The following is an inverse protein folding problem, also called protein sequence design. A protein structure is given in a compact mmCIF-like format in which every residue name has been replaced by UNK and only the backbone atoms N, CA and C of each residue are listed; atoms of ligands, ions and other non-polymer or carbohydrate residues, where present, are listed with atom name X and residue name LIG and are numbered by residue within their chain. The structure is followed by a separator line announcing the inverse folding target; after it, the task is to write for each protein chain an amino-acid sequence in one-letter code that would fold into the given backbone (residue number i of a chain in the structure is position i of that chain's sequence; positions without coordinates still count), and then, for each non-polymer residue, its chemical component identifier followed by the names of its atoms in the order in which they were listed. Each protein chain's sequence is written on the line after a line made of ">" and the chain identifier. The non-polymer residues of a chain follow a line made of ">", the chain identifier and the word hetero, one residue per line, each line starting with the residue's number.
data_IF_584748435498
#
_entry.id   IF_584748435498
#
_cell.length_a   1.000
_cell.length_b   1.000
_cell.length_c   1.000
_cell.angle_alpha   90.00
_cell.angle_beta   90.00
_cell.angle_gamma   90.00
#
_symmetry.space_group_name_H-M   'P 1'
#
loop_
_entity.id
_entity.type
_entity.pdbx_description
1 polymer ?
#
# COMPACT_ATOMS: atom_id res chain seq x y z
N UNK A 1 -12.42 -10.87 -9.34
CA UNK A 1 -10.82 -11.23 -9.26
C UNK A 1 -9.94 -11.93 -9.41
N UNK A 2 -8.65 -11.39 -9.84
CA UNK A 2 -7.37 -12.03 -10.96
C UNK A 2 -6.66 -12.60 -9.79
N UNK A 3 -5.64 -13.45 -9.71
CA UNK A 3 -5.27 -14.17 -9.40
C UNK A 3 -3.19 -14.90 -9.39
N UNK A 4 -2.33 -14.56 -8.94
CA UNK A 4 -1.18 -15.37 -9.20
C UNK A 4 -1.13 -16.02 -7.58
N UNK A 5 -1.09 -17.25 -7.73
CA UNK A 5 -1.17 -18.18 -6.93
C UNK A 5 -0.19 -18.70 -6.28
N UNK A 6 0.77 -18.75 -7.31
CA UNK A 6 2.53 -18.73 -7.52
C UNK A 6 3.40 -17.38 -6.45
N UNK A 7 2.43 -16.23 -6.11
CA UNK A 7 3.40 -15.68 -5.63
C UNK A 7 2.74 -15.88 -4.31
N UNK A 8 3.70 -15.40 -3.39
CA UNK A 8 3.51 -16.01 -1.57
C UNK A 8 4.13 -14.67 -0.97
N UNK A 9 3.85 -14.27 0.16
CA UNK A 9 4.25 -13.23 1.38
C UNK A 9 5.96 -13.42 1.27
N UNK A 10 6.91 -14.52 0.88
CA UNK A 10 8.35 -14.23 0.71
C UNK A 10 8.64 -13.83 -0.59
N UNK A 11 8.00 -13.93 -1.78
CA UNK A 11 8.43 -13.01 -2.63
C UNK A 11 8.13 -11.98 -2.39
N UNK A 12 7.23 -11.14 -1.60
CA UNK A 12 6.99 -9.86 -1.49
C UNK A 12 8.03 -9.52 -0.63
N UNK A 13 8.46 -10.14 0.65
CA UNK A 13 9.56 -9.82 1.28
C UNK A 13 11.06 -9.87 0.65
N UNK A 14 11.39 -10.54 -0.62
CA UNK A 14 12.32 -10.69 -1.03
C UNK A 14 12.81 -9.26 -2.19
N UNK A 15 11.61 -9.00 -3.16
CA UNK A 15 11.33 -7.07 -3.01
C UNK A 15 11.85 -5.96 -2.02
N UNK A 16 11.00 -6.05 -1.12
CA UNK A 16 11.27 -4.89 -0.22
C UNK A 16 12.64 -5.35 0.86
N UNK A 17 13.37 -6.28 0.64
CA UNK A 17 14.36 -6.46 1.32
C UNK A 17 15.78 -6.42 0.25
N UNK A 18 15.64 -6.51 -0.92
CA UNK A 18 16.10 -6.25 -2.39
C UNK A 18 16.39 -5.02 -2.44
N UNK A 19 16.87 -4.85 -4.06
CA UNK A 19 17.34 -3.77 -4.60
C UNK A 19 15.91 -3.07 -5.70
N UNK A 20 14.70 -3.93 -5.43
CA UNK A 20 13.36 -3.48 -6.46
C UNK A 20 12.60 -2.61 -5.23
N UNK A 21 12.45 -2.54 -3.85
CA UNK A 21 12.49 -2.29 -2.88
C UNK A 21 12.99 -0.56 -3.26
N UNK A 22 14.42 -0.38 -2.97
CA UNK A 22 14.63 0.93 -3.03
C UNK A 22 14.83 1.23 -4.71
N UNK A 23 14.38 0.83 -5.94
CA UNK A 23 13.98 1.45 -6.95
C UNK A 23 12.76 1.75 -6.25
N UNK A 24 11.43 1.23 -5.81
CA UNK A 24 10.70 1.96 -5.68
C UNK A 24 10.50 3.54 -4.81
N UNK A 25 11.84 3.03 -3.81
CA UNK A 25 11.55 4.02 -2.67
C UNK A 25 12.55 5.75 -3.44
N UNK A 26 13.41 5.40 -4.52
CA UNK A 26 13.94 6.33 -5.87
C UNK A 26 12.90 6.62 -6.54
N UNK A 27 11.77 6.03 -6.88
CA UNK A 27 10.67 7.10 -7.97
C UNK A 27 9.56 7.45 -6.72
N UNK A 28 9.25 6.91 -5.67
CA UNK A 28 8.13 7.49 -5.01
C UNK A 28 8.06 8.32 -3.95
N UNK A 29 9.88 8.86 -3.34
CA UNK A 29 10.06 8.96 -2.46
C UNK A 29 9.96 8.05 -1.02
N UNK A 30 9.93 8.35 0.45
CA UNK A 30 9.61 7.65 1.58
C UNK A 30 8.48 7.00 1.53
N UNK A 31 7.54 7.88 0.95
CA UNK A 31 5.88 7.49 0.95
C UNK A 31 5.71 6.43 -0.47
N UNK A 32 5.83 5.48 -0.26
CA UNK A 32 6.42 4.34 -1.44
C UNK A 32 4.76 4.40 -1.93
N UNK A 33 3.83 4.92 -2.50
CA UNK A 33 2.72 4.79 -2.78
C UNK A 33 2.37 5.63 -3.84
N UNK A 34 1.18 5.60 -4.97
CA UNK A 34 0.83 6.52 -6.13
C UNK A 34 0.58 7.85 -5.57
N UNK A 35 1.16 9.27 -6.17
CA UNK A 35 0.85 10.28 -5.44
C UNK A 35 1.36 11.03 -4.00
N UNK A 36 1.87 9.92 -3.79
CA UNK A 36 2.85 10.44 -2.51
C UNK A 36 2.30 11.21 -1.61
N UNK A 37 2.87 12.54 -0.75
CA UNK A 37 2.18 12.82 0.26
C UNK A 37 0.68 13.60 -0.15
N UNK A 38 0.28 13.60 -1.12
CA UNK A 38 -0.66 14.04 -1.56
C UNK A 38 -2.01 13.38 -1.90
N UNK A 39 -1.61 12.11 -1.76
CA UNK A 39 -2.66 10.48 -1.60
C UNK A 39 -2.80 10.37 -0.32
N UNK A 40 -1.95 11.17 0.34
CA UNK A 40 -1.86 10.79 1.91
C UNK A 40 -2.81 11.70 2.95
N UNK A 41 -2.46 12.57 2.33
CA UNK A 41 -3.70 13.91 2.86
C UNK A 41 -5.23 13.69 2.21
N UNK A 42 -5.07 13.76 1.32
CA UNK A 42 -6.72 12.90 0.10
C UNK A 42 -7.29 11.93 1.40
N UNK A 43 -6.61 10.95 1.54
CA UNK A 43 -7.12 9.83 2.17
C UNK A 43 -7.03 10.37 3.52
N UNK A 44 -7.02 11.27 4.37
CA UNK A 44 -6.59 11.04 5.40
C UNK A 44 -7.93 12.26 6.29
N UNK A 45 -8.12 13.42 4.68
CA UNK A 45 -9.36 14.48 4.97
C UNK A 45 -10.79 13.44 4.75
N UNK A 46 -10.91 12.70 4.02
CA UNK A 46 -11.78 11.89 3.69
C UNK A 46 -11.89 10.91 4.65
N UNK A 47 -11.35 10.32 5.46
CA UNK A 47 -11.28 9.51 6.32
C UNK A 47 -11.53 10.05 7.69
N UNK A 48 -11.66 11.23 7.73
CA UNK A 48 -11.81 12.14 8.70
C UNK A 48 -10.89 11.57 10.43
N UNK A 49 -9.83 11.38 10.22
CA UNK A 49 -8.69 11.09 11.29
C UNK A 49 -9.13 11.77 12.07
N UNK A 50 -9.24 11.28 13.28
CA UNK A 50 -9.52 12.09 14.73
C UNK A 50 -8.22 11.96 15.11
N UNK A 51 -8.38 13.76 15.67
CA UNK A 51 -6.66 14.25 16.05
C UNK A 51 -6.73 13.71 17.61
N UNK A 52 -5.50 13.25 18.26
CA UNK A 52 -5.62 12.35 19.12
C UNK A 52 -5.87 10.76 19.32
N UNK A 53 -6.24 10.48 18.17
CA UNK A 53 -6.90 9.08 17.86
C UNK A 53 -5.49 7.99 17.96
N UNK A 54 -5.87 6.81 18.15
CA UNK A 54 -4.89 5.77 18.17
C UNK A 54 -5.11 5.03 17.12
N UNK A 55 -4.34 5.12 16.02
CA UNK A 55 -4.36 3.82 14.54
C UNK A 55 -3.15 2.54 14.55
N UNK A 56 -3.54 1.64 13.51
CA UNK A 56 -2.76 0.63 13.41
C UNK A 56 -2.67 0.91 12.09
N UNK A 57 -1.07 0.68 11.38
CA UNK A 57 -1.32 0.57 9.88
C UNK A 57 -0.71 -0.76 9.29
N UNK A 58 -1.62 -1.25 8.67
CA UNK A 58 -1.48 -2.53 8.18
C UNK A 58 -0.68 -3.33 6.42
N UNK A 59 0.84 -3.36 7.12
CA UNK A 59 2.03 -3.12 5.81
C UNK A 59 2.34 -1.77 5.49
N UNK A 60 2.76 -1.53 7.05
CA UNK A 60 3.48 -0.17 7.14
C UNK A 60 4.53 -0.21 6.70
N UNK A 61 5.79 -1.09 6.17
CA UNK A 61 6.52 -0.72 5.32
C UNK A 61 7.77 0.42 6.46
N UNK A 62 7.98 1.03 5.60
CA UNK A 62 9.39 1.91 6.14
C UNK A 62 8.45 2.79 7.20
N UNK A 63 7.37 3.27 7.59
CA UNK A 63 6.42 3.67 8.37
C UNK A 63 6.22 5.10 7.97
N UNK A 64 6.09 5.37 6.71
CA UNK A 64 5.95 6.60 6.46
C UNK A 64 4.71 7.11 6.70
N UNK A 65 3.72 6.72 6.39
CA UNK A 65 2.35 6.49 6.76
C UNK A 65 1.93 6.84 8.04
N UNK A 66 2.55 6.18 8.84
CA UNK A 66 2.72 6.14 10.84
C UNK A 66 2.92 7.86 10.35
N UNK A 67 4.46 8.38 10.32
CA UNK A 67 4.89 9.47 10.73
C UNK A 67 4.32 11.00 9.87
N UNK A 68 3.49 10.36 9.29
CA UNK A 68 2.67 11.60 8.08
C UNK A 68 1.56 11.80 8.85
N UNK A 69 0.58 10.87 9.82
CA UNK A 69 -0.73 10.71 10.52
C UNK A 69 0.46 11.32 11.59
N UNK A 70 0.69 11.49 12.39
CA UNK A 70 1.61 11.87 13.64
C UNK A 70 1.92 13.40 13.35
N UNK A 71 2.30 13.56 12.28
CA UNK A 71 2.97 14.91 12.19
C UNK A 71 1.25 16.03 11.84
N UNK A 72 1.25 15.22 10.80
CA UNK A 72 -0.56 16.23 9.90
C UNK A 72 -1.41 15.98 10.19
N UNK A 73 -2.16 14.96 10.80
CA UNK A 73 -3.12 14.69 11.26
C UNK A 73 -3.63 14.80 13.44
N UNK A 74 -1.85 14.94 13.83
CA UNK A 74 -2.26 14.99 15.61
C UNK A 74 -2.93 13.71 15.78
N UNK A 75 -2.19 12.48 15.20
CA UNK A 75 -2.39 11.92 15.67
C UNK A 75 -1.88 11.06 16.98
N UNK A 76 -2.39 10.25 18.02
CA UNK A 76 -1.51 10.60 19.46
C UNK A 76 -0.37 9.12 19.47
N UNK A 77 -1.42 8.15 18.57
CA UNK A 77 0.00 6.88 18.62
C UNK A 77 -0.51 6.10 17.34
N UNK A 78 0.81 5.57 16.70
CA UNK A 78 0.28 4.61 15.46
C UNK A 78 1.51 2.93 16.21
N UNK A 79 0.45 2.31 15.43
CA UNK A 79 0.48 0.81 15.62
C UNK A 79 1.42 0.48 14.16
N UNK A 80 2.36 0.09 13.50
CA UNK A 80 2.80 0.00 12.76
C UNK A 80 3.09 -1.89 12.67
N UNK A 81 2.30 -2.57 11.37
CA UNK A 81 2.55 -4.07 11.59
C UNK A 81 2.72 -4.32 9.90
N UNK A 82 3.85 -5.37 9.98
CA UNK A 82 4.61 -5.36 8.76
C UNK A 82 5.80 -7.37 9.10
N UNK A 83 5.25 -7.81 7.82
CA UNK A 83 5.51 -9.18 8.26
C UNK A 83 7.79 -9.19 7.66
N UNK A 84 7.89 -7.82 7.43
CA UNK A 84 9.33 -7.54 6.48
C UNK A 84 10.53 -7.25 7.28
N UNK A 85 10.75 -8.22 8.23
CA UNK A 85 12.18 -7.40 9.34
C UNK A 85 13.08 -6.49 8.90
N UNK A 86 13.45 -6.66 7.71
CA UNK A 86 14.39 -5.37 7.30
C UNK A 86 13.56 -4.23 7.38
N UNK A 87 12.33 -3.78 6.69
CA UNK A 87 11.52 -2.46 6.80
C UNK A 87 11.52 -2.30 7.85
N UNK A 88 11.11 -3.16 9.26
CA UNK A 88 11.02 -2.61 10.42
C UNK A 88 11.95 -2.13 10.77
N UNK A 89 13.40 -2.53 10.72
CA UNK A 89 14.26 -2.14 11.05
C UNK A 89 14.55 -0.72 10.88
N UNK A 90 14.38 -0.21 9.31
CA UNK A 90 14.43 0.99 8.85
C UNK A 90 13.46 1.95 9.34
N UNK A 91 12.65 1.55 9.67
CA UNK A 91 10.82 2.02 9.89
C UNK A 91 11.56 2.33 11.15
N UNK A 92 12.05 2.01 12.32
CA UNK A 92 12.49 2.15 13.71
C UNK A 92 13.93 3.48 13.61
N UNK A 93 14.76 3.11 12.52
CA UNK A 93 15.68 4.02 12.05
C UNK A 93 14.90 5.44 11.92
N UNK A 94 13.98 5.52 11.07
CA UNK A 94 13.18 6.92 10.43
C UNK A 94 12.81 7.59 11.63
N UNK A 95 11.81 6.33 12.14
CA UNK A 95 11.25 6.76 13.66
C UNK A 95 11.82 8.08 14.54
N UNK A 96 13.09 7.06 14.79
CA UNK A 96 13.84 7.67 16.29
C UNK A 96 14.37 8.99 14.94
N UNK A 97 15.16 9.42 14.05
CA UNK A 97 15.63 10.44 13.18
C UNK A 97 14.97 11.44 13.07
N UNK A 98 13.47 11.16 13.20
CA UNK A 98 12.49 12.19 12.97
C UNK A 98 11.65 12.30 14.55
N UNK A 99 12.61 12.08 15.90
CA UNK A 99 11.76 11.77 17.14
C UNK A 99 10.72 11.76 17.72
N UNK A 100 10.25 10.39 16.40
CA UNK A 100 8.78 9.90 16.86
C UNK A 100 8.60 9.00 17.96
N UNK A 101 9.51 8.33 18.30
CA UNK A 101 9.56 7.06 18.69
C UNK A 101 9.13 6.57 19.69
N UNK A 102 8.87 7.79 21.02
CA UNK A 102 7.22 7.60 21.86
C UNK A 102 6.09 7.53 21.15
N UNK A 103 5.52 7.10 20.39
CA UNK A 103 4.78 7.71 19.73
C UNK A 103 4.29 6.68 18.60
N UNK A 104 5.27 5.46 18.49
CA UNK A 104 5.14 4.71 17.69
C UNK A 104 5.39 2.93 18.01
N UNK A 105 4.52 2.22 18.07
CA UNK A 105 4.80 0.87 18.28
C UNK A 105 4.98 0.03 16.47
N UNK A 106 5.99 -0.87 16.85
CA UNK A 106 6.24 -1.52 15.08
C UNK A 106 6.09 -2.88 15.68
N UNK A 107 5.58 -4.11 14.88
CA UNK A 107 5.28 -5.14 15.10
C UNK A 107 5.68 -6.24 14.10
N UNK A 108 6.49 -7.11 14.12
CA UNK A 108 6.99 -7.95 12.94
C UNK A 108 5.48 -8.70 12.94
N UNK A 109 4.62 -9.01 12.19
CA UNK A 109 3.83 -9.94 11.94
C UNK A 109 2.92 -10.17 10.60
N UNK A 110 2.15 -11.08 10.02
CA UNK A 110 1.56 -11.19 9.41
C UNK A 110 0.29 -10.31 9.54
N UNK A 111 -0.26 -9.47 8.44
CA UNK A 111 -0.94 -8.51 8.68
C UNK A 111 -2.85 -9.29 8.81
N UNK A 112 -2.46 -10.43 8.35
CA UNK A 112 -3.89 -11.80 8.46
C UNK A 112 -4.08 -12.02 10.00
N UNK A 113 -3.04 -11.92 10.57
CA UNK A 113 -2.97 -12.54 12.31
C UNK A 113 -1.85 -11.47 12.73
N UNK A 114 -2.18 -10.35 13.35
CA UNK A 114 -1.40 -9.36 14.07
C UNK A 114 -1.02 -10.02 15.26
N UNK A 115 -2.12 -10.08 16.04
CA UNK A 115 -1.76 -10.20 17.34
C UNK A 115 -2.56 -9.68 18.66
N UNK A 116 -2.32 -8.30 18.07
CA UNK A 116 -3.15 -6.87 18.59
C UNK A 116 -4.26 -7.44 19.17
N UNK A 117 -4.29 -6.86 20.17
CA UNK A 117 -5.48 -6.51 20.92
C UNK A 117 -7.48 -6.15 19.88
N UNK A 118 -7.84 -6.54 19.67
CA UNK A 118 -9.23 -6.36 19.19
C UNK A 118 -9.61 -5.37 20.23
N UNK A 119 -10.87 -4.45 19.08
CA UNK A 119 -11.78 -3.34 20.00
C UNK A 119 -10.67 -2.29 20.14
N UNK A 120 -9.66 -2.25 19.57
CA UNK A 120 -8.29 -1.03 20.30
C UNK A 120 -8.08 -0.19 19.47
N UNK A 121 -8.22 0.25 18.18
CA UNK A 121 -8.25 1.27 17.63
C UNK A 121 -8.91 1.86 17.15
N UNK A 122 -9.08 3.55 16.94
CA UNK A 122 -9.57 4.23 16.67
C UNK A 122 -9.96 4.21 14.93
N UNK A 123 -8.63 4.03 13.99
CA UNK A 123 -8.79 3.59 12.71
C UNK A 123 -7.40 2.46 12.50
N UNK A 124 -7.81 2.10 11.36
CA UNK A 124 -7.10 1.30 10.29
C UNK A 124 -6.80 1.92 9.18
N UNK A 125 -5.06 1.75 8.93
CA UNK A 125 -4.76 2.54 7.43
C UNK A 125 -3.72 2.11 6.96
N UNK A 126 -3.67 2.06 5.44
CA UNK A 126 -3.10 1.58 4.56
C UNK A 126 -2.73 2.62 3.38
N UNK A 127 -1.41 2.20 2.51
CA UNK A 127 -1.24 2.93 1.42
C UNK A 127 -0.89 1.82 0.52
N UNK A 128 -1.26 1.58 -0.74
CA UNK A 128 -0.72 1.02 -1.79
C UNK A 128 -0.24 -0.21 -1.45
N UNK A 129 -0.55 -1.03 -0.33
CA UNK A 129 -0.34 -2.35 0.26
C UNK A 129 -1.01 -3.84 0.40
N UNK A 130 -2.24 -3.14 0.67
CA UNK A 130 -2.87 -4.45 0.74
C UNK A 130 -2.73 -5.68 -0.77
N UNK A 131 -2.95 -4.89 -2.13
CA UNK A 131 -2.24 -5.82 -2.97
C UNK A 131 -1.53 -6.81 -2.81
N UNK A 132 -0.48 -7.11 -1.76
CA UNK A 132 0.32 -7.86 -1.93
C UNK A 132 -0.23 -8.74 -0.41
N UNK A 133 -1.61 -9.05 -0.39
CA UNK A 133 -1.62 -9.59 1.15
C UNK A 133 -2.56 -10.87 0.24
N UNK A 134 -2.21 -12.27 0.55
CA UNK A 134 -2.20 -13.53 0.07
C UNK A 134 -4.16 -14.22 0.33
N UNK A 135 -4.22 -13.62 1.12
CA UNK A 135 -5.42 -13.65 1.52
C UNK A 135 -6.55 -12.32 1.98
N UNK A 136 -6.99 -11.90 1.33
CA UNK A 136 -7.59 -10.33 1.51
C UNK A 136 -8.86 -10.54 2.07
N UNK A 137 -9.74 -11.75 2.29
CA UNK A 137 -10.47 -11.51 3.01
C UNK A 137 -9.93 -11.49 4.86
N UNK A 138 -9.30 -12.03 4.74
CA UNK A 138 -8.48 -12.71 5.83
C UNK A 138 -8.19 -10.91 6.55
N UNK A 139 -7.40 -10.64 5.94
CA UNK A 139 -7.12 -8.67 5.95
C UNK A 139 -8.18 -7.99 6.53
N UNK A 140 -9.43 -8.07 5.55
CA UNK A 140 -10.37 -7.29 6.41
C UNK A 140 -11.09 -7.59 7.39
N UNK A 141 -11.54 -8.90 7.54
CA UNK A 141 -11.60 -9.31 8.95
C UNK A 141 -10.54 -8.88 10.12
N UNK A 142 -9.64 -9.08 9.72
CA UNK A 142 -8.62 -8.87 11.07
C UNK A 142 -8.68 -6.92 11.30
N UNK A 143 -8.54 -6.22 10.21
CA UNK A 143 -8.71 -4.91 10.25
C UNK A 143 -10.23 -4.36 10.86
N UNK A 144 -11.24 -4.95 10.83
CA UNK A 144 -12.13 -4.76 11.29
C UNK A 144 -12.17 -5.23 12.66
N UNK A 145 -11.71 -6.44 13.21
CA UNK A 145 -11.72 -7.04 14.42
C UNK A 145 -10.81 -5.78 14.91
N UNK A 146 -9.74 -5.49 14.63
CA UNK A 146 -8.81 -4.33 15.50
C UNK A 146 -9.77 -3.16 16.42
N UNK A 147 -10.17 -2.87 15.20
CA UNK A 147 -11.12 -1.32 15.29
C UNK A 147 -11.94 -1.63 16.59
N UNK A 148 -12.23 -0.07 17.64
CA UNK A 148 -13.29 0.23 18.00
C UNK A 148 -14.64 -0.02 17.29
N UNK A 149 -15.88 0.23 17.98
CA UNK A 149 -17.12 0.60 17.26
C UNK A 149 -17.05 1.71 17.18
N UNK A 150 -17.88 1.63 15.90
CA UNK A 150 -17.73 3.31 15.42
C UNK A 150 -16.26 3.71 14.90
N UNK A 151 -15.16 2.93 14.45
CA UNK A 151 -13.98 2.91 14.13
C UNK A 151 -14.09 3.45 12.79
N UNK A 152 -12.63 3.18 11.83
CA UNK A 152 -12.18 3.91 10.87
C UNK A 152 -11.68 2.66 10.03
N UNK A 153 -11.62 2.12 8.61
CA UNK A 153 -10.65 1.48 7.60
C UNK A 153 -10.77 2.66 6.74
N UNK A 154 -9.50 2.75 6.50
CA UNK A 154 -9.13 3.88 5.32
C UNK A 154 -7.88 3.50 4.99
N UNK A 155 -7.90 2.96 3.29
CA UNK A 155 -6.81 2.71 2.44
C UNK A 155 -6.86 3.25 0.88
N UNK A 156 -5.89 3.24 0.96
CA UNK A 156 -5.76 3.60 -1.08
C UNK A 156 -4.70 2.00 -1.18
N UNK A 157 -5.25 1.36 -2.45
CA UNK A 157 -4.94 -0.41 -2.78
C UNK A 157 -4.78 0.28 -4.43
N UNK A 158 -4.06 -0.59 -4.99
CA UNK A 158 -4.01 -0.96 -6.36
C UNK A 158 -4.94 -2.40 -7.20
N UNK A 159 -5.54 -1.07 -7.42
CA UNK A 159 -7.07 -2.03 -7.93
C UNK A 159 -7.37 -2.40 -9.57
N UNK A 160 -8.25 -3.41 -9.45
CA UNK A 160 -8.68 -3.96 -10.83
C UNK A 160 -9.63 -2.91 -11.53
N UNK A 161 -9.33 -2.05 -12.46
CA UNK A 161 -9.84 -1.23 -13.02
C UNK A 161 -11.60 -1.52 -13.65
N UNK A 162 -12.38 -0.30 -14.65
CA UNK A 162 -13.70 -1.00 -15.12
C UNK A 162 -13.49 -1.41 -15.99
N UNK A 163 -11.94 -1.20 -16.91
CA UNK A 163 -12.07 -2.39 -17.91
C UNK A 163 -11.11 -3.46 -17.61
N UNK A 164 -11.66 -4.75 -17.81
CA UNK A 164 -10.72 -5.71 -17.37
C UNK A 164 -9.49 -6.13 -18.10
N UNK A 165 -8.92 -6.67 -17.04
CA UNK A 165 -7.32 -7.11 -18.39
C UNK A 165 -8.21 -7.99 -18.53
N UNK A 166 -7.31 -9.08 -19.70
CA UNK A 166 -7.21 -10.19 -20.15
C UNK A 166 -6.64 -10.94 -19.01
N UNK A 167 -6.82 -12.61 -19.21
CA UNK A 167 -5.52 -13.31 -18.56
C UNK A 167 -4.58 -13.04 -18.79
N UNK A 168 -4.13 -12.92 -19.86
CA UNK A 168 -2.62 -13.07 -20.07
C UNK A 168 -1.83 -11.52 -19.32
N UNK A 169 -2.87 -10.35 -19.81
CA UNK A 169 -2.63 -8.99 -19.28
C UNK A 169 -2.05 -9.36 -17.46
N UNK A 170 -3.28 -10.03 -16.83
CA UNK A 170 -3.40 -10.01 -15.69
C UNK A 170 -1.93 -10.81 -15.10
N UNK A 171 -1.83 -11.66 -15.66
CA UNK A 171 -0.75 -12.98 -14.96
C UNK A 171 0.75 -12.35 -15.52
N UNK A 172 0.52 -11.20 -16.32
CA UNK A 172 2.18 -10.57 -16.18
C UNK A 172 2.00 -9.36 -15.92
N UNK A 173 1.03 -8.28 -15.69
CA UNK A 173 1.08 -7.63 -14.47
C UNK A 173 1.29 -8.47 -12.71
N UNK A 174 0.49 -9.32 -12.21
CA UNK A 174 1.04 -9.88 -10.95
C UNK A 174 2.01 -10.22 -11.02
N UNK A 175 2.19 -11.23 -11.84
CA UNK A 175 3.93 -11.64 -11.75
C UNK A 175 5.00 -10.59 -11.72
N UNK A 176 4.82 -9.79 -12.28
CA UNK A 176 5.74 -8.22 -12.26
C UNK A 176 5.26 -7.81 -10.83
N UNK A 177 4.68 -7.37 -10.47
CA UNK A 177 4.20 -6.32 -9.32
C UNK A 177 4.34 -7.07 -7.75
N UNK A 178 4.80 -8.73 -8.22
CA UNK A 178 4.51 -9.58 -7.01
C UNK A 178 3.17 -9.38 -6.14
N UNK A 179 2.31 -9.31 -7.06
CA UNK A 179 0.78 -9.63 -6.24
C UNK A 179 0.27 -10.68 -6.47
N UNK A 180 -0.21 -11.36 -4.73
CA UNK A 180 -0.70 -12.71 -5.07
C UNK A 180 -2.27 -12.36 -5.88
N UNK A 181 -2.79 -11.54 -5.42
CA UNK A 181 -4.12 -10.97 -6.06
C UNK A 181 -4.41 -9.54 -6.16
N UNK A 182 -4.98 -8.87 -7.14
CA UNK A 182 -5.80 -7.84 -7.35
C UNK A 182 -7.35 -7.97 -7.45
N UNK A 183 -7.93 -6.82 -6.38
CA UNK A 183 -9.32 -6.61 -6.18
C UNK A 183 -10.08 -5.53 -6.98
N UNK A 184 -11.30 -4.97 -7.26
CA UNK A 184 -11.56 -4.14 -7.82
C UNK A 184 -12.46 -3.53 -6.81
N UNK A 185 -13.06 -2.64 -7.01
CA UNK A 185 -13.25 -1.26 -5.78
C UNK A 185 -14.60 -2.41 -5.18
N UNK A 186 -15.22 -2.77 -6.11
CA UNK A 186 -16.97 -3.60 -6.18
C UNK A 186 -16.52 -4.90 -4.81
N UNK A 187 -15.29 -5.46 -5.21
CA UNK A 187 -14.82 -7.03 -4.20
C UNK A 187 -14.15 -5.98 -2.77
N UNK A 188 -13.46 -5.43 -2.64
CA UNK A 188 -13.07 -4.37 -1.15
C UNK A 188 -14.43 -3.83 -0.58
N UNK A 189 -15.52 -3.57 -1.78
CA UNK A 189 -16.87 -3.22 -0.94
C UNK A 189 -17.35 -3.88 0.31
N UNK A 190 -17.80 -5.71 -1.19
CA UNK A 190 -18.25 -6.41 -0.87
C UNK A 190 -18.12 -7.06 0.85
N UNK A 191 -16.58 -7.58 0.68
CA UNK A 191 -15.60 -7.56 1.90
C UNK A 191 -15.99 -6.73 3.15
N UNK A 192 -15.74 -5.76 3.14
CA UNK A 192 -15.86 -4.62 3.72
C UNK A 192 -17.43 -4.66 4.55
N UNK A 193 -18.55 -4.76 3.70
CA UNK A 193 -19.63 -4.60 4.29
C UNK A 193 -20.06 -5.88 4.77
N UNK A 194 -19.67 -7.36 4.49
CA UNK A 194 -19.60 -8.81 4.77
C UNK A 194 -19.01 -8.86 6.34
N UNK A 195 -17.90 -7.67 6.65
CA UNK A 195 -17.51 -7.54 7.96
C UNK A 195 -17.74 -6.27 8.68
N UNK A 196 -19.35 -6.06 8.24
CA UNK A 196 -20.16 -5.10 8.88
C UNK A 196 -19.48 -3.78 8.93
N UNK A 197 -19.07 -3.38 7.95
CA UNK A 197 -18.73 -1.59 7.75
C UNK A 197 -19.90 -1.05 6.80
N UNK A 198 -19.84 0.12 6.82
CA UNK A 198 -20.42 1.10 5.86
C UNK A 198 -19.48 1.52 5.25
N UNK A 199 -19.46 1.11 4.15
CA UNK A 199 -18.39 1.89 2.78
C UNK A 199 -18.70 2.71 2.71
N UNK A 200 -18.25 4.37 2.80
CA UNK A 200 -18.15 5.36 2.30
C UNK A 200 -17.34 6.01 1.06
N UNK A 201 -18.43 6.28 -0.15
CA UNK A 201 -17.67 6.54 -1.51
C UNK A 201 -16.33 6.19 -1.96
N UNK A 202 -16.62 4.52 -2.28
CA UNK A 202 -15.27 4.15 -2.56
C UNK A 202 -14.97 4.70 -4.44
N UNK A 203 -13.82 5.21 -4.58
CA UNK A 203 -13.75 5.74 -5.76
C UNK A 203 -12.10 5.75 -6.38
N UNK A 204 -12.09 5.50 -7.50
CA UNK A 204 -10.75 5.74 -8.43
C UNK A 204 -10.60 7.25 -8.13
N UNK A 205 -9.08 7.60 -7.55
CA UNK A 205 -8.59 8.55 -7.65
C UNK A 205 -8.63 9.09 -8.84
N UNK A 206 -7.74 8.77 -9.84
CA UNK A 206 -7.26 9.21 -11.15
C UNK A 206 -6.02 9.25 -11.33
N UNK A 207 -5.28 8.46 -10.70
CA UNK A 207 -4.03 9.05 -10.11
C UNK A 207 -3.07 8.63 -11.17
N UNK A 208 -3.37 7.36 -11.65
CA UNK A 208 -2.51 6.17 -12.34
C UNK A 208 -2.13 6.71 -13.63
N UNK A 209 -3.14 7.26 -14.48
CA UNK A 209 -2.87 7.37 -16.19
C UNK A 209 -1.67 8.91 -15.54
N UNK A 210 -1.33 9.42 -14.63
CA UNK A 210 -1.07 10.78 -14.59
C UNK A 210 0.65 10.45 -13.90
N UNK A 211 0.66 9.70 -12.81
CA UNK A 211 1.31 9.46 -11.93
C UNK A 211 2.11 8.08 -12.73
N UNK A 212 1.80 7.02 -13.52
CA UNK A 212 2.83 6.28 -14.10
C UNK A 212 3.48 6.49 -15.20
N UNK A 213 3.00 7.72 -15.89
CA UNK A 213 3.78 7.87 -17.20
C UNK A 213 5.20 8.85 -16.23
N UNK A 214 4.58 9.66 -14.81
CA UNK A 214 5.84 10.61 -14.77
C UNK A 214 6.81 9.66 -14.04
N UNK A 215 6.65 8.82 -13.49
CA UNK A 215 7.75 7.77 -12.63
C UNK A 215 8.79 6.94 -13.36
N UNK A 216 7.87 6.62 -15.04
CA UNK A 216 8.50 6.19 -16.20
C UNK A 216 10.04 7.17 -16.65
N UNK A 217 9.13 8.32 -17.02
CA UNK A 217 10.12 9.50 -17.64
C UNK A 217 11.47 10.04 -16.28
N UNK A 218 10.88 10.14 -15.04
CA UNK A 218 12.03 9.94 -13.95
C UNK A 218 12.64 9.11 -14.17
N UNK A 219 12.35 7.77 -14.35
CA UNK A 219 13.75 6.83 -14.02
C UNK A 219 14.39 6.44 -15.65
N UNK A 220 13.85 7.12 -16.49
CA UNK A 220 14.38 7.20 -17.96
C UNK A 220 15.50 8.60 -18.43
N UNK A 221 14.73 9.21 -17.67
CA UNK A 221 15.70 10.39 -17.93
C UNK A 221 16.34 10.99 -16.14
N UNK A 222 16.04 11.04 -15.36
CA UNK A 222 16.59 12.10 -14.31
C UNK A 222 16.96 11.33 -13.43
N UNK A 223 16.68 10.07 -13.28
CA UNK A 223 16.95 8.51 -12.36
C UNK A 223 17.73 7.90 -12.83
N UNK A 224 17.96 7.77 -13.93
CA UNK A 224 18.87 6.62 -14.86
C UNK A 224 19.95 6.23 -14.09
N UNK A 225 20.85 7.26 -13.52
CA UNK A 225 21.76 6.77 -12.70
C UNK A 225 21.73 5.93 -11.45
N UNK A 226 21.14 6.67 -10.68
CA UNK A 226 21.21 5.89 -9.84
C UNK A 226 20.12 4.90 -9.82
N UNK A 227 19.21 4.50 -10.47
CA UNK A 227 18.45 3.46 -10.41
C UNK A 227 19.22 1.88 -11.39
N UNK A 228 20.33 2.24 -12.00
CA UNK A 228 21.25 1.88 -12.42
C UNK A 228 22.33 1.28 -11.40
N UNK A 229 22.69 2.64 -10.26
CA UNK A 229 23.42 1.63 -9.50
C UNK A 229 22.72 0.67 -8.66
N UNK A 230 21.36 1.31 -8.05
CA UNK A 230 20.76 0.14 -7.47
C UNK A 230 21.43 -1.20 -7.90
N UNK A 231 20.80 -1.33 -9.07
CA UNK A 231 20.42 -2.78 -9.72
C UNK A 231 21.84 -3.18 -10.02
N UNK A 232 22.90 -2.62 -9.77
CA UNK A 232 24.41 -3.14 -10.14
C UNK A 232 25.04 -2.72 -11.74
N UNK A 233 24.42 -1.76 -12.49
CA UNK A 233 24.58 -1.50 -13.71
C UNK A 233 23.73 -2.72 -14.39
N UNK A 234 23.31 -3.40 -13.97
CA UNK A 234 22.14 -4.66 -15.05
C UNK A 234 21.70 -3.94 -16.11
N UNK A 235 22.44 -3.79 -17.63
CA UNK A 235 21.24 -3.06 -18.76
C UNK A 235 20.62 -4.34 -18.89
N UNK A 236 20.26 -5.42 -19.03
CA UNK A 236 19.77 -6.28 -19.08
C UNK A 236 18.64 -6.54 -18.01
N UNK A 237 18.37 -6.36 -17.11
CA UNK A 237 17.40 -6.29 -16.09
C UNK A 237 17.15 -4.62 -15.98
N UNK A 238 17.71 -3.54 -16.66
CA UNK A 238 17.07 -2.54 -16.78
C UNK A 238 16.18 -2.68 -17.63
N UNK A 239 16.98 -2.93 -19.13
CA UNK A 239 15.93 -3.05 -20.36
C UNK A 239 14.29 -3.76 -19.92
N UNK A 240 14.47 -5.15 -19.04
CA UNK A 240 13.76 -6.09 -18.81
C UNK A 240 12.46 -4.74 -17.41
N UNK A 241 13.19 -4.17 -17.12
CA UNK A 241 12.04 -3.48 -15.68
C UNK A 241 11.81 -2.17 -16.41
N UNK A 242 12.10 -1.94 -17.70
CA UNK A 242 11.44 -0.39 -18.46
C UNK A 242 10.82 -1.14 -19.55
N UNK A 243 10.32 -2.39 -19.77
CA UNK A 243 9.13 -2.93 -20.47
C UNK A 243 8.53 -2.74 -19.78
N UNK A 244 8.32 -2.97 -18.42
CA UNK A 244 7.75 -3.46 -17.59
C UNK A 244 6.31 -2.52 -17.02
N UNK A 245 7.43 -1.68 -17.23
CA UNK A 245 7.15 -0.12 -16.75
C UNK A 245 6.51 0.50 -17.51
N UNK A 246 6.66 -0.06 -19.15
CA UNK A 246 5.68 0.89 -20.04
C UNK A 246 4.36 -0.31 -20.45
N UNK A 247 4.32 -1.28 -20.27
CA UNK A 247 3.43 -2.27 -20.36
C UNK A 247 2.14 -1.71 -19.14
N UNK A 248 2.94 -1.20 -17.65
CA UNK A 248 1.82 -0.99 -16.97
C UNK A 248 1.57 0.21 -17.23
N UNK A 249 2.17 1.34 -17.72
CA UNK A 249 1.47 2.35 -17.76
C UNK A 249 0.20 2.32 -19.27
N UNK A 250 0.48 1.41 -20.06
CA UNK A 250 -0.36 0.80 -20.73
C UNK A 250 -2.66 0.51 -20.09
N UNK A 251 -1.78 -0.28 -19.24
CA UNK A 251 -3.12 -0.87 -18.70
C UNK A 251 -3.39 0.13 -17.78
N UNK A 252 -2.73 1.39 -16.97
CA UNK A 252 -3.02 2.38 -16.37
C UNK A 252 -4.02 3.52 -17.96
N UNK A 253 -3.19 3.81 -18.59
CA UNK A 253 -4.16 4.30 -19.51
C UNK A 253 -5.86 3.85 -20.34
N UNK A 254 -5.22 2.42 -20.31
CA UNK A 254 -6.44 1.59 -20.77
C UNK A 254 -7.35 1.82 -19.74
N UNK A 255 -7.59 2.67 -18.25
CA UNK A 255 -8.13 2.22 -17.05
C UNK A 255 -8.35 0.47 -16.74
N UNK A 256 -7.21 -0.28 -16.90
CA UNK A 256 -7.52 -1.70 -16.34
C UNK A 256 -7.00 -2.02 -15.15
N UNK A 257 -6.20 -0.89 -14.66
CA UNK A 257 -5.45 -0.76 -13.18
C UNK A 257 -5.89 0.66 -13.00
N UNK A 258 -6.20 0.59 -11.28
CA UNK A 258 -6.42 1.84 -11.07
C UNK A 258 -5.86 2.08 -9.48
N UNK A 259 -5.79 3.52 -8.95
CA UNK A 259 -5.46 3.22 -7.12
C UNK A 259 -7.15 3.54 -7.03
N UNK A 260 -7.41 2.81 -6.18
CA UNK A 260 -8.82 3.00 -5.46
C UNK A 260 -8.35 3.90 -3.94
N UNK A 261 -9.49 4.01 -3.28
CA UNK A 261 -9.20 4.90 -2.38
C UNK A 261 -10.49 4.26 -1.89
N UNK A 262 -10.88 4.19 -0.56
CA UNK A 262 -11.66 3.52 0.49
C UNK A 262 -11.91 4.20 1.66
N UNK A 263 -12.58 4.86 2.18
CA UNK A 263 -12.87 4.55 3.56
C UNK A 263 -13.99 3.80 4.20
N UNK A 264 -14.24 3.24 5.22
CA UNK A 264 -15.36 2.61 6.13
C UNK A 264 -15.26 2.83 7.53
N UNK A 265 -16.56 2.61 8.02
CA UNK A 265 -17.25 2.78 8.81
C UNK A 265 -17.21 1.33 9.75
N UNK A 266 -17.01 0.75 10.89
CA UNK A 266 -16.77 -0.19 11.72
C UNK A 266 -18.50 0.09 12.30
N UNK A 267 -19.61 -0.46 11.71
CA UNK A 267 -21.13 -0.43 12.89
C UNK A 267 -20.36 -0.74 14.18
N UNK A 268 -21.71 -0.37 14.79
CA UNK A 268 -21.67 -0.50 16.52
C UNK A 268 -22.22 -1.35 17.28
#
# INVERSE_FOLDING_TARGET
>A
MKTAPEIHLRDVQAVYSGPEGRLWELLMGEQIHIGGLQSSMDLAERACIPAGGRGVDLCCCLGAGMRFLLRFRNVAHMSGVDATPTVLALARERAEAEGVTSRVTFVEANVCATGLPGGSFDFVWGEDAWCYVEDKPKLISESTRLLKAGGIVAFTDWMEGSTPMTAEEAKRFLTFMKFPSIFSLAEYTAQLQSNHCEVRAPQDTGRFPKYVPLYLDMIERQLTYDALKIIGFDQALAGALSGEMHFMQSLAEAGKIIQGLIVARKNG
#
